data_IF_992826315324
#
_entry.id   IF_992826315324
#
_cell.length_a   1.000
_cell.length_b   1.000
_cell.length_c   1.000
_cell.angle_alpha   90.00
_cell.angle_beta   90.00
_cell.angle_gamma   90.00
#
_symmetry.space_group_name_H-M   'P 1'
#
loop_
_entity.id
_entity.type
_entity.pdbx_description
1 polymer ?
#
# COMPACT_ATOMS: atom_id res chain seq x y z
N UNK A 1 -23.94 -12.52 10.91
CA UNK A 1 -22.81 -11.78 10.34
C UNK A 1 -21.83 -12.68 11.03
N UNK A 2 -20.98 -13.15 9.81
CA UNK A 2 -19.24 -13.98 10.56
C UNK A 2 -18.77 -12.91 11.29
N UNK A 3 -18.10 -13.60 12.35
CA UNK A 3 -17.22 -13.10 13.15
C UNK A 3 -15.88 -12.50 12.93
N UNK A 4 -15.74 -10.78 12.97
CA UNK A 4 -14.80 -10.28 12.42
C UNK A 4 -13.22 -10.86 13.02
N UNK A 5 -13.19 -11.08 14.35
CA UNK A 5 -12.23 -11.53 15.11
C UNK A 5 -11.62 -12.32 14.60
N UNK A 6 -12.27 -13.73 14.47
CA UNK A 6 -12.42 -15.26 13.68
C UNK A 6 -11.54 -15.06 12.63
N UNK A 7 -11.97 -14.18 11.33
CA UNK A 7 -11.34 -13.92 10.24
C UNK A 7 -9.77 -13.05 10.56
N UNK A 8 -10.07 -12.38 10.94
CA UNK A 8 -8.76 -11.66 11.33
C UNK A 8 -7.35 -12.58 12.28
N UNK A 9 -8.25 -13.37 12.88
CA UNK A 9 -6.97 -14.32 13.63
C UNK A 9 -7.05 -15.10 13.17
N UNK A 10 -7.18 -15.97 12.09
CA UNK A 10 -7.35 -16.87 10.89
C UNK A 10 -6.02 -16.50 9.72
N UNK A 11 -6.48 -15.12 9.53
CA UNK A 11 -5.19 -14.17 8.74
C UNK A 11 -3.51 -14.42 9.52
N UNK A 12 -3.76 -13.89 10.46
CA UNK A 12 -2.48 -13.53 11.40
C UNK A 12 -1.70 -15.07 11.89
N UNK A 13 -2.73 -16.05 11.98
CA UNK A 13 -1.95 -17.52 12.39
C UNK A 13 -1.96 -17.53 10.70
N UNK A 14 -2.09 -17.37 9.55
CA UNK A 14 -1.89 -17.96 8.31
C UNK A 14 -0.23 -17.30 8.11
N UNK A 15 -0.55 -16.14 8.50
CA UNK A 15 0.74 -15.43 8.10
C UNK A 15 2.14 -15.93 9.03
N UNK A 16 1.98 -15.86 10.34
CA UNK A 16 2.89 -16.27 10.87
C UNK A 16 3.08 -17.95 10.99
N UNK A 17 2.09 -19.05 10.60
CA UNK A 17 2.64 -19.89 10.78
C UNK A 17 3.26 -20.46 9.33
N UNK A 18 2.55 -20.09 8.33
CA UNK A 18 2.47 -20.91 6.81
C UNK A 18 3.17 -19.74 5.71
N UNK A 19 2.89 -18.79 5.87
CA UNK A 19 3.33 -17.33 4.86
C UNK A 19 4.62 -17.06 5.18
N UNK A 20 5.17 -17.22 6.31
CA UNK A 20 6.83 -16.98 6.80
C UNK A 20 7.68 -17.72 6.22
N UNK A 21 9.07 -16.88 6.44
CA UNK A 21 10.14 -17.90 5.54
C UNK A 21 11.13 -17.45 6.40
N UNK A 22 12.48 -17.76 6.64
CA UNK A 22 13.62 -17.49 7.48
C UNK A 22 14.00 -15.95 7.59
N UNK A 23 13.68 -15.42 5.47
CA UNK A 23 14.19 -14.43 5.50
C UNK A 23 13.21 -13.41 4.97
N UNK A 24 12.02 -13.40 5.32
CA UNK A 24 10.89 -13.01 4.94
C UNK A 24 9.09 -13.41 4.50
N UNK A 25 8.54 -13.31 3.90
CA UNK A 25 7.23 -13.51 3.30
C UNK A 25 6.85 -14.23 2.18
N UNK A 26 6.10 -15.06 1.72
CA UNK A 26 6.65 -15.27 0.23
C UNK A 26 5.69 -14.88 -0.20
N UNK A 27 5.97 -14.05 -1.59
CA UNK A 27 4.82 -12.93 -2.31
C UNK A 27 3.85 -13.90 -2.88
N UNK A 28 3.49 -14.80 -3.34
CA UNK A 28 2.30 -15.39 -3.64
C UNK A 28 1.85 -16.65 -3.48
N UNK A 29 2.86 -17.77 -3.48
CA UNK A 29 2.27 -18.77 -2.91
C UNK A 29 3.44 -19.28 -1.55
N UNK A 30 2.63 -20.08 -1.18
CA UNK A 30 3.39 -20.78 0.12
C UNK A 30 4.11 -22.12 -0.17
N UNK A 31 5.40 -22.55 0.31
CA UNK A 31 5.97 -23.21 -0.40
C UNK A 31 6.30 -23.45 -1.67
N UNK A 32 6.37 -23.12 -2.15
CA UNK A 32 7.62 -22.31 -3.91
C UNK A 32 8.37 -21.90 -3.31
N UNK A 33 10.00 -21.90 -4.18
CA UNK A 33 10.99 -21.84 -4.08
C UNK A 33 11.37 -20.40 -4.22
N UNK A 34 10.02 -19.39 -3.91
CA UNK A 34 10.60 -18.00 -4.59
C UNK A 34 11.18 -17.57 -3.41
N UNK A 35 12.17 -16.35 -3.36
CA UNK A 35 12.25 -15.55 -2.42
C UNK A 35 12.04 -14.56 -2.04
N UNK A 36 11.73 -14.57 -0.90
CA UNK A 36 10.86 -13.12 0.02
C UNK A 36 11.08 -11.65 -0.75
N UNK A 37 9.87 -11.25 -1.01
CA UNK A 37 9.96 -9.99 -1.91
C UNK A 37 9.22 -8.72 -1.21
N UNK A 38 10.06 -7.58 -0.75
CA UNK A 38 9.74 -6.68 -0.15
C UNK A 38 8.15 -6.08 0.14
N UNK A 39 7.61 -6.10 -0.89
CA UNK A 39 6.01 -5.50 -0.93
C UNK A 39 5.20 -6.69 0.47
N UNK A 40 5.28 -7.46 -0.07
CA UNK A 40 4.64 -8.68 0.57
C UNK A 40 5.11 -8.39 2.34
N UNK A 41 6.69 -8.64 2.33
CA UNK A 41 7.34 -8.87 3.46
C UNK A 41 6.39 -7.85 4.48
N UNK A 42 6.47 -6.72 3.63
CA UNK A 42 6.14 -5.54 4.62
C UNK A 42 4.84 -5.09 4.51
N UNK A 43 4.12 -5.40 4.33
CA UNK A 43 2.19 -5.48 4.35
C UNK A 43 2.32 -6.76 5.24
N UNK A 44 2.74 -7.90 5.51
CA UNK A 44 2.31 -8.63 6.23
C UNK A 44 2.79 -8.66 7.90
N UNK A 45 4.17 -7.70 7.78
CA UNK A 45 4.59 -7.13 9.18
C UNK A 45 3.27 -6.00 9.35
N UNK A 46 3.35 -5.58 8.61
CA UNK A 46 2.53 -4.07 8.73
C UNK A 46 0.95 -4.70 9.40
N UNK A 47 0.51 -5.25 8.60
CA UNK A 47 -0.84 -6.06 9.13
C UNK A 47 -0.64 -6.75 10.51
N UNK A 48 0.21 -7.43 10.81
CA UNK A 48 0.77 -7.80 12.22
C UNK A 48 0.94 -7.27 13.63
N UNK A 49 1.72 -6.18 12.75
CA UNK A 49 1.82 -5.13 14.00
C UNK A 49 0.52 -4.09 14.56
N UNK A 50 -0.35 -4.18 12.55
CA UNK A 50 -1.92 -3.22 13.57
C UNK A 50 -2.91 -4.20 13.96
N UNK A 51 -2.92 -5.27 14.08
CA UNK A 51 -3.51 -6.59 14.72
C UNK A 51 -2.90 -6.60 16.08
N UNK A 52 -1.64 -5.88 16.67
CA UNK A 52 -1.44 -6.52 18.09
C UNK A 52 -0.84 -7.82 18.19
N UNK A 53 -0.46 -8.94 16.76
CA UNK A 53 -0.33 -9.89 16.75
C UNK A 53 1.49 -10.42 16.51
N UNK A 54 2.18 -9.23 16.71
CA UNK A 54 3.21 -9.44 16.89
C UNK A 54 3.25 -9.34 18.42
N UNK A 55 4.46 -9.98 19.43
CA UNK A 55 4.82 -9.80 20.63
C UNK A 55 5.83 -8.57 20.41
N UNK A 56 6.33 -7.41 21.53
CA UNK A 56 6.89 -6.34 21.09
C UNK A 56 8.52 -6.72 21.33
N UNK A 57 8.92 -8.19 21.58
CA UNK A 57 10.27 -8.51 21.51
C UNK A 57 10.21 -8.68 20.25
N UNK A 58 9.43 -9.04 19.67
CA UNK A 58 9.74 -9.68 18.07
C UNK A 58 9.93 -8.87 16.97
N UNK A 59 9.22 -7.33 16.91
CA UNK A 59 9.50 -6.05 16.38
C UNK A 59 10.77 -6.05 15.71
N UNK A 60 11.48 -6.13 16.31
CA UNK A 60 13.18 -6.13 15.98
C UNK A 60 13.56 -7.31 14.78
N UNK A 61 12.87 -8.54 15.16
CA UNK A 61 13.56 -9.27 14.13
C UNK A 61 13.02 -9.24 12.81
N UNK A 62 11.45 -9.14 12.92
CA UNK A 62 10.78 -8.34 11.65
C UNK A 62 11.29 -7.01 10.70
N UNK A 63 11.94 -5.94 11.86
CA UNK A 63 12.20 -4.99 10.93
C UNK A 63 13.59 -5.38 10.45
N UNK A 64 14.42 -6.19 10.82
CA UNK A 64 15.98 -6.64 10.46
C UNK A 64 15.66 -7.26 9.37
N UNK A 65 14.40 -7.95 9.60
CA UNK A 65 13.91 -8.86 8.03
C UNK A 65 13.65 -8.14 6.79
N UNK A 66 12.85 -7.45 6.98
CA UNK A 66 12.65 -5.96 6.03
C UNK A 66 13.73 -5.49 5.67
N UNK A 67 14.76 -5.18 6.59
CA UNK A 67 15.56 -4.40 6.14
C UNK A 67 16.75 -5.00 5.58
N UNK A 68 16.86 -6.10 5.46
CA UNK A 68 17.63 -7.09 4.26
C UNK A 68 17.33 -7.33 3.23
N UNK A 69 16.09 -6.78 2.87
CA UNK A 69 15.62 -7.16 1.81
C UNK A 69 16.19 -5.95 1.06
N UNK A 70 16.81 -4.58 1.66
CA UNK A 70 17.25 -3.17 0.98
C UNK A 70 18.26 -3.32 0.28
N UNK A 71 18.14 -2.97 -1.25
CA UNK A 71 19.55 -2.69 -1.95
C UNK A 71 20.10 -1.71 -1.16
N UNK A 72 21.55 -2.11 -0.49
CA UNK A 72 22.66 -1.25 -0.10
C UNK A 72 23.15 -0.48 -1.06
N UNK A 73 23.40 -0.45 -2.27
CA UNK A 73 23.73 0.20 -3.08
C UNK A 73 22.92 1.75 -3.43
N UNK A 74 21.66 1.54 -3.72
CA UNK A 74 20.54 2.26 -4.19
C UNK A 74 20.10 2.42 -3.12
N UNK A 75 20.10 2.32 -1.79
CA UNK A 75 18.93 2.26 -0.49
C UNK A 75 17.27 2.42 -0.58
N UNK A 76 17.53 1.69 -1.93
CA UNK A 76 15.84 1.27 -2.34
C UNK A 76 15.63 -0.09 -1.66
N UNK A 77 14.50 -0.14 -2.31
CA UNK A 77 13.80 -1.72 -2.11
C UNK A 77 13.28 -2.47 -3.06
N UNK A 78 13.49 -3.57 -3.17
CA UNK A 78 13.19 -4.16 -4.64
C UNK A 78 12.11 -5.18 -4.81
N UNK A 79 11.56 -5.38 -5.65
CA UNK A 79 10.54 -7.16 -5.83
C UNK A 79 11.52 -8.26 -6.22
N UNK A 80 12.32 -8.31 -6.99
CA UNK A 80 13.00 -9.22 -7.06
C UNK A 80 14.78 -8.55 -7.54
N UNK A 81 14.72 -8.01 -8.74
CA UNK A 81 15.94 -7.49 -9.38
C UNK A 81 15.80 -5.74 -9.92
N UNK A 82 15.75 -4.84 -9.11
CA UNK A 82 16.06 -3.32 -9.59
C UNK A 82 15.15 -3.05 -8.74
N UNK A 83 15.50 -1.84 -8.72
CA UNK A 83 14.60 -0.36 -7.86
C UNK A 83 13.17 -0.41 -8.33
N UNK A 84 12.34 -0.40 -7.35
CA UNK A 84 10.85 -0.14 -7.14
C UNK A 84 10.31 0.79 -6.44
N UNK A 85 9.82 1.59 -6.87
CA UNK A 85 8.87 3.03 -6.11
C UNK A 85 8.03 2.30 -5.05
N UNK A 86 7.24 1.34 -5.26
CA UNK A 86 6.66 0.56 -4.71
C UNK A 86 6.69 0.32 -4.01
N UNK A 87 8.12 -1.02 -3.59
CA UNK A 87 8.77 -1.73 -3.07
C UNK A 87 9.25 -1.00 -2.01
N UNK A 88 9.52 0.20 -2.26
CA UNK A 88 10.64 0.91 -1.50
C UNK A 88 9.73 2.10 -0.18
N UNK A 89 8.42 2.24 -0.81
CA UNK A 89 7.44 3.12 -0.55
C UNK A 89 6.03 2.18 0.48
N UNK A 90 6.57 0.81 0.27
CA UNK A 90 5.74 0.12 1.31
C UNK A 90 6.45 -0.53 2.51
N UNK A 91 7.98 -0.57 2.06
CA UNK A 91 8.57 -0.77 3.11
C UNK A 91 8.65 0.25 4.34
N UNK A 92 9.12 1.41 3.61
CA UNK A 92 8.98 2.56 4.24
C UNK A 92 8.04 3.07 5.21
N UNK A 93 6.72 2.89 4.37
CA UNK A 93 5.28 3.11 5.15
C UNK A 93 5.52 2.00 6.67
N UNK A 94 5.32 0.88 6.09
CA UNK A 94 6.15 -0.33 7.28
C UNK A 94 7.31 -0.12 8.67
N UNK A 95 7.83 0.79 8.47
CA UNK A 95 9.58 0.89 8.98
C UNK A 95 8.48 2.02 9.85
N UNK A 96 7.86 3.33 9.06
CA UNK A 96 7.42 4.38 9.69
C UNK A 96 6.75 4.61 10.82
N UNK A 97 5.39 3.30 10.32
CA UNK A 97 4.48 2.40 11.33
C UNK A 97 4.89 1.64 12.29
N UNK A 98 5.96 0.78 12.38
CA UNK A 98 6.83 0.30 13.43
C UNK A 98 7.49 0.66 14.14
N UNK A 99 8.59 1.07 13.95
CA UNK A 99 9.58 1.89 14.65
C UNK A 99 10.21 2.66 13.34
N UNK A 100 9.96 4.56 13.81
CA UNK A 100 10.23 5.37 12.49
C UNK A 100 11.76 5.51 13.11
N UNK A 101 12.38 5.27 13.96
CA UNK A 101 13.55 5.38 14.38
C UNK A 101 14.89 4.58 13.27
N UNK A 102 14.31 4.13 12.38
CA UNK A 102 15.17 2.89 11.60
C UNK A 102 15.14 3.67 10.01
N UNK A 103 14.60 4.56 10.26
CA UNK A 103 14.53 4.93 8.86
C UNK A 103 14.91 6.46 8.60
N UNK A 104 16.42 6.46 8.04
CA UNK A 104 17.00 7.61 7.82
C UNK A 104 16.87 8.70 6.42
N UNK A 105 17.08 9.56 6.35
CA UNK A 105 16.72 10.56 5.34
C UNK A 105 17.39 10.03 4.31
N UNK A 106 18.26 9.49 3.83
CA UNK A 106 18.79 8.52 2.49
C UNK A 106 17.74 8.19 1.97
N UNK A 107 16.85 7.33 2.80
CA UNK A 107 16.19 6.03 2.66
C UNK A 107 14.70 7.21 1.66
N UNK A 108 14.21 8.36 2.22
CA UNK A 108 13.52 9.37 2.18
C UNK A 108 14.00 9.66 0.81
N UNK A 109 15.24 9.83 0.55
CA UNK A 109 15.49 10.76 -0.54
C UNK A 109 15.61 9.85 -1.49
N UNK A 110 15.74 8.57 -1.22
CA UNK A 110 16.09 7.18 -2.28
C UNK A 110 14.66 7.45 -2.95
N UNK A 111 13.44 7.12 -2.08
CA UNK A 111 11.80 7.41 -3.08
C UNK A 111 11.55 8.55 -3.73
N UNK A 112 12.02 9.64 -3.33
CA UNK A 112 11.90 10.81 -3.77
C UNK A 112 12.72 10.88 -5.62
N UNK A 113 13.96 10.48 -5.43
CA UNK A 113 14.89 10.09 -6.52
C UNK A 113 13.81 9.06 -7.32
N UNK A 114 12.54 8.56 -7.23
CA UNK A 114 12.09 7.46 -7.94
C UNK A 114 11.20 8.46 -8.83
N UNK A 115 10.66 9.42 -8.34
CA UNK A 115 9.64 10.44 -8.59
C UNK A 115 9.81 10.85 -10.53
N UNK A 116 8.72 10.71 -11.15
CA UNK A 116 9.22 10.84 -12.73
C UNK A 116 9.06 12.44 -12.96
N UNK A 117 9.43 13.14 -14.29
CA UNK A 117 9.78 14.78 -13.91
C UNK A 117 8.07 14.86 -13.84
N UNK A 118 6.60 14.10 -14.33
CA UNK A 118 5.29 14.79 -14.16
C UNK A 118 4.71 14.71 -12.63
N UNK A 119 5.69 14.35 -12.06
CA UNK A 119 5.80 14.25 -10.31
C UNK A 119 4.58 12.97 -10.15
N UNK A 120 4.27 11.89 -10.72
CA UNK A 120 4.00 11.00 -9.91
C UNK A 120 5.17 9.87 -10.02
N UNK A 121 4.63 8.55 -9.36
CA UNK A 121 5.18 7.62 -9.47
C UNK A 121 4.55 6.24 -10.12
N UNK A 122 5.80 5.75 -10.78
CA UNK A 122 5.69 4.42 -11.83
C UNK A 122 6.25 3.22 -10.68
N UNK A 123 5.89 2.07 -11.57
CA UNK A 123 5.96 0.60 -10.89
C UNK A 123 8.27 0.82 -10.13
N UNK A 124 8.71 1.19 -11.57
CA UNK A 124 9.87 1.25 -11.07
C UNK A 124 10.75 2.73 -12.11
N UNK A 125 11.71 3.31 -11.81
CA UNK A 125 12.10 4.64 -12.17
C UNK A 125 11.41 4.51 -13.89
N UNK A 126 11.08 5.93 -14.53
CA UNK A 126 10.58 6.05 -15.87
C UNK A 126 9.83 5.08 -16.33
N UNK A 127 9.00 3.88 -15.65
CA UNK A 127 7.96 3.71 -15.65
C UNK A 127 6.81 4.78 -15.52
N UNK A 128 5.34 4.43 -16.53
CA UNK A 128 4.49 5.47 -16.61
C UNK A 128 4.28 5.72 -15.08
N UNK A 129 3.91 7.07 -14.52
CA UNK A 129 2.97 7.84 -13.73
C UNK A 129 1.54 7.10 -13.51
N UNK A 130 1.18 6.57 -12.33
CA UNK A 130 -0.17 5.57 -12.08
C UNK A 130 -0.55 6.27 -10.25
N UNK A 131 -1.52 6.85 -10.29
CA UNK A 131 -2.46 6.52 -9.33
C UNK A 131 -1.70 5.94 -7.67
N UNK A 132 -1.71 4.50 -8.64
CA UNK A 132 -1.59 3.44 -7.49
C UNK A 132 -0.36 3.51 -6.92
N UNK A 133 0.73 3.87 -7.52
CA UNK A 133 1.90 4.04 -7.17
C UNK A 133 2.36 5.12 -6.60
N UNK A 134 1.75 6.64 -6.63
CA UNK A 134 1.91 7.63 -5.88
C UNK A 134 1.13 7.89 -4.57
N UNK A 135 0.05 7.03 -4.72
CA UNK A 135 -0.38 6.97 -3.08
C UNK A 135 0.09 6.46 -2.41
N UNK A 136 0.89 5.19 -2.66
CA UNK A 136 2.10 4.77 -2.00
C UNK A 136 3.24 5.65 -1.24
N UNK A 137 3.72 6.18 -2.29
CA UNK A 137 4.92 7.23 -2.41
C UNK A 137 4.77 8.44 -1.44
N UNK A 138 3.22 9.05 -1.33
CA UNK A 138 2.68 10.31 -1.07
C UNK A 138 2.57 9.58 0.60
N UNK A 139 2.12 8.27 0.86
CA UNK A 139 1.71 8.55 2.25
C UNK A 139 3.14 7.74 2.68
N UNK A 140 4.15 7.26 2.37
CA UNK A 140 5.29 7.23 2.89
C UNK A 140 5.82 8.81 3.37
N UNK A 141 6.29 9.35 2.27
CA UNK A 141 6.39 10.95 2.92
C UNK A 141 5.40 11.49 3.72
N UNK A 142 4.18 11.61 3.86
CA UNK A 142 3.54 12.14 4.79
C UNK A 142 3.84 11.63 6.11
N UNK A 143 4.13 10.32 6.34
CA UNK A 143 4.54 9.19 7.35
C UNK A 143 5.77 9.93 8.35
N UNK A 144 6.70 10.08 7.21
CA UNK A 144 8.04 10.59 7.49
C UNK A 144 7.64 11.74 8.02
N UNK A 145 7.68 12.66 7.25
CA UNK A 145 6.87 14.01 8.27
C UNK A 145 6.52 13.96 9.54
N UNK A 146 5.30 13.38 9.84
CA UNK A 146 4.64 12.96 10.82
C UNK A 146 5.41 12.85 12.13
N UNK A 147 6.16 11.66 11.61
CA UNK A 147 7.32 10.76 12.41
C UNK A 147 8.03 11.98 13.32
N UNK A 148 8.54 13.11 12.28
CA UNK A 148 9.27 13.59 12.89
C UNK A 148 9.05 15.33 13.52
N UNK A 149 7.79 15.72 13.10
CA UNK A 149 7.33 16.52 13.62
C UNK A 149 6.99 16.51 15.20
N UNK A 150 6.55 14.94 15.28
CA UNK A 150 6.48 14.21 16.84
C UNK A 150 8.26 14.60 17.44
N UNK A 151 9.08 14.78 16.59
CA UNK A 151 10.98 14.64 16.95
C UNK A 151 11.24 15.98 17.08
N UNK A 152 10.66 17.20 17.55
CA UNK A 152 11.11 18.46 17.07
C UNK A 152 12.15 18.81 17.59
N UNK A 153 13.24 19.10 16.87
CA UNK A 153 14.83 19.55 16.89
C UNK A 153 15.95 19.03 16.16
N UNK A 154 15.63 18.05 15.06
CA UNK A 154 16.74 17.31 14.20
C UNK A 154 16.80 17.25 13.04
N UNK A 155 15.71 17.32 11.83
CA UNK A 155 15.66 17.61 10.64
C UNK A 155 16.09 18.75 10.25
N UNK A 156 17.54 18.61 8.94
CA UNK A 156 18.03 19.44 8.45
C UNK A 156 16.31 19.88 7.70
N UNK A 157 16.33 21.28 7.48
CA UNK A 157 14.85 21.78 6.87
C UNK A 157 15.04 21.48 5.42
N UNK A 158 16.08 21.42 4.86
CA UNK A 158 16.28 21.05 3.26
C UNK A 158 15.90 19.68 3.32
N UNK A 159 15.64 18.91 4.18
CA UNK A 159 15.15 17.46 3.92
C UNK A 159 13.36 17.59 3.86
N UNK A 160 12.79 18.36 4.57
CA UNK A 160 11.49 19.06 5.13
C UNK A 160 10.71 19.95 3.44
N UNK A 161 11.82 20.59 3.04
CA UNK A 161 11.60 21.06 1.74
C UNK A 161 11.58 20.31 0.42
N UNK A 162 12.81 19.48 0.70
CA UNK A 162 12.43 17.84 -0.41
C UNK A 162 11.57 17.18 -0.55
N UNK A 163 10.48 16.63 0.74
CA UNK A 163 9.63 16.24 0.94
C UNK A 163 8.78 16.76 -0.06
N UNK A 164 8.27 18.10 0.77
CA UNK A 164 7.12 19.02 0.42
C UNK A 164 6.86 19.15 -0.85
N UNK A 165 8.46 19.68 -1.65
CA UNK A 165 8.31 19.68 -3.31
C UNK A 165 8.01 18.54 -3.92
N UNK A 166 8.28 17.27 -3.30
CA UNK A 166 7.86 16.18 -3.84
C UNK A 166 6.00 15.95 -3.51
N UNK A 167 5.82 16.58 -2.67
CA UNK A 167 4.36 16.07 -2.50
C UNK A 167 3.00 17.13 -3.28
N UNK A 168 4.25 18.41 -3.57
CA UNK A 168 3.31 19.24 -4.60
C UNK A 168 3.34 19.00 -5.98
N UNK A 169 4.23 18.14 -6.47
CA UNK A 169 4.72 17.42 -7.97
C UNK A 169 3.83 16.56 -8.15
N UNK A 170 3.30 15.39 -6.68
CA UNK A 170 2.44 14.39 -6.59
C UNK A 170 0.62 15.45 -6.79
N UNK A 171 0.88 16.61 -6.00
CA UNK A 171 -0.54 17.06 -6.14
C UNK A 171 -0.45 17.38 -7.62
N UNK A 172 -0.03 18.10 -8.41
CA UNK A 172 0.02 18.44 -9.66
C UNK A 172 -0.24 17.58 -10.33
N UNK A 173 0.23 16.61 -10.35
CA UNK A 173 0.13 15.26 -11.28
C UNK A 173 -1.14 14.59 -10.90
N UNK A 174 -1.63 14.45 -9.65
CA UNK A 174 -2.92 14.11 -10.17
C UNK A 174 -3.88 15.01 -10.51
N UNK A 175 -3.69 16.32 -9.97
CA UNK A 175 -4.87 17.42 -10.74
C UNK A 175 -4.51 17.36 -12.28
N UNK A 176 -3.57 16.75 -13.28
CA UNK A 176 -3.13 16.76 -14.53
C UNK A 176 -4.06 16.03 -15.06
N UNK A 177 -3.79 14.76 -14.44
CA UNK A 177 -4.10 13.16 -14.98
C UNK A 177 -5.78 12.88 -14.24
N UNK A 178 -6.62 13.95 -14.14
CA UNK A 178 -8.02 13.78 -13.70
C UNK A 178 -8.88 13.94 -14.65
N UNK A 179 -9.60 13.25 -14.50
CA UNK A 179 -10.86 13.39 -15.72
C UNK A 179 -12.12 13.50 -14.65
N UNK A 180 -12.49 14.41 -15.20
CA UNK A 180 -13.70 15.18 -14.49
C UNK A 180 -13.51 15.06 -13.28
N UNK A 181 -14.31 14.05 -12.41
CA UNK A 181 -14.56 13.86 -10.73
C UNK A 181 -13.39 12.23 -10.30
N UNK A 182 -12.91 11.76 -11.17
CA UNK A 182 -12.26 10.28 -11.56
C UNK A 182 -11.06 10.33 -11.68
N UNK A 183 -10.23 9.18 -11.63
CA UNK A 183 -8.64 9.18 -12.06
C UNK A 183 -8.60 7.52 -12.91
N UNK A 184 -8.23 7.75 -14.04
CA UNK A 184 -7.53 6.73 -15.03
C UNK A 184 -6.23 6.11 -14.64
N UNK A 185 -5.83 4.72 -14.67
CA UNK A 185 -5.08 4.11 -14.26
C UNK A 185 -3.82 4.46 -14.84
N UNK A 186 -3.69 5.30 -15.11
CA UNK A 186 -2.19 5.96 -15.69
C UNK A 186 -2.67 7.01 -16.88
N UNK A 187 -1.22 7.56 -16.70
CA UNK A 187 -1.21 9.29 -17.57
C UNK A 187 -1.72 8.09 -19.02
N UNK A 188 -2.84 9.45 -19.61
CA UNK A 188 -3.32 9.25 -21.36
C UNK A 188 -4.28 7.89 -21.19
N UNK A 189 -4.34 7.05 -20.40
CA UNK A 189 -6.21 6.53 -20.28
C UNK A 189 -6.59 7.41 -19.43
N UNK A 190 -8.24 7.32 -20.98
CA UNK A 190 -10.00 8.22 -20.93
C UNK A 190 -10.44 7.79 -20.24
N UNK A 191 -10.09 6.26 -19.78
CA UNK A 191 -11.18 5.24 -19.01
C UNK A 191 -10.74 5.24 -17.23
N UNK A 192 -12.04 6.18 -16.60
CA UNK A 192 -12.05 6.02 -14.86
C UNK A 192 -11.91 4.22 -14.78
N UNK A 193 -10.90 4.64 -13.76
CA UNK A 193 -10.44 3.24 -12.87
C UNK A 193 -11.14 3.32 -11.15
N UNK A 194 -11.51 2.61 -11.09
CA UNK A 194 -11.89 2.77 -9.51
C UNK A 194 -11.01 2.73 -8.46
N UNK A 195 -9.76 1.55 -8.44
CA UNK A 195 -8.80 1.59 -7.74
C UNK A 195 -8.34 2.88 -7.92
N UNK A 196 -7.55 3.57 -9.00
CA UNK A 196 -6.86 4.75 -9.01
C UNK A 196 -7.23 6.08 -8.69
N UNK A 197 -8.64 5.88 -8.69
CA UNK A 197 -9.57 7.32 -8.18
C UNK A 197 -9.50 7.05 -6.81
N UNK A 198 -9.55 6.01 -5.90
CA UNK A 198 -9.26 5.73 -4.63
C UNK A 198 -8.07 6.29 -3.96
N UNK A 199 -6.91 5.87 -4.54
CA UNK A 199 -5.58 6.25 -4.34
C UNK A 199 -5.29 7.49 -4.93
N UNK A 200 -5.72 7.98 -5.67
CA UNK A 200 -5.35 9.80 -5.70
C UNK A 200 -6.39 10.46 -5.16
N UNK A 201 -7.63 10.50 -4.92
CA UNK A 201 -8.21 11.03 -3.58
C UNK A 201 -7.90 10.52 -1.99
N UNK A 202 -6.85 9.67 -1.92
CA UNK A 202 -6.44 9.31 -0.72
C UNK A 202 -5.09 10.09 -0.27
N UNK A 203 -4.33 10.25 -1.64
CA UNK A 203 -3.37 11.24 -1.89
C UNK A 203 -3.57 12.20 -1.77
N UNK A 204 -4.35 13.00 -1.97
CA UNK A 204 -4.67 14.90 -2.72
C UNK A 204 -5.15 14.96 -0.93
N UNK A 205 -6.12 13.91 -0.25
CA UNK A 205 -6.54 14.33 1.09
C UNK A 205 -5.08 14.18 2.23
N UNK A 206 -4.04 13.32 1.83
CA UNK A 206 -2.45 13.38 3.00
C UNK A 206 -2.24 14.62 2.55
N UNK A 207 -1.69 15.03 1.27
CA UNK A 207 -1.29 15.93 1.47
C UNK A 207 -1.87 17.31 1.37
N UNK A 208 -3.52 17.47 1.61
CA UNK A 208 -4.03 18.68 1.72
C UNK A 208 -4.06 18.77 3.54
N UNK A 209 -4.03 17.87 4.39
CA UNK A 209 -4.40 17.29 5.41
C UNK A 209 -3.10 18.20 6.14
N UNK A 210 -1.49 17.79 5.14
CA UNK A 210 -0.56 17.98 5.78
C UNK A 210 -0.31 19.32 5.51
N UNK A 211 -0.58 19.91 4.36
CA UNK A 211 -0.54 21.43 4.14
C UNK A 211 -1.73 22.76 4.96
N UNK A 212 -2.59 21.78 5.55
CA UNK A 212 -3.87 22.47 6.08
C UNK A 212 -4.12 23.98 4.98
N UNK A 213 -4.32 22.99 4.18
CA UNK A 213 -5.21 24.14 2.95
C UNK A 213 -6.52 24.02 3.38
N UNK A 214 -6.91 24.83 3.48
CA UNK A 214 -8.76 24.79 3.07
C UNK A 214 -9.22 24.42 1.77
N UNK A 215 -9.58 22.85 1.57
CA UNK A 215 -10.47 22.50 0.51
C UNK A 215 -11.71 21.64 1.33
N UNK A 216 -12.50 22.24 1.06
CA UNK A 216 -13.87 21.06 1.61
C UNK A 216 -13.96 19.90 1.50
N UNK A 217 -13.84 19.28 2.51
CA UNK A 217 -13.75 17.82 3.10
C UNK A 217 -14.73 16.89 2.42
N UNK A 218 -15.43 17.56 2.52
CA UNK A 218 -17.20 17.67 1.88
C UNK A 218 -17.25 16.77 0.34
N UNK A 219 -15.92 17.59 -0.54
CA UNK A 219 -16.69 17.10 -1.85
C UNK A 219 -15.90 16.07 -2.36
N UNK A 220 -14.50 16.32 -1.75
CA UNK A 220 -13.66 14.60 -2.25
C UNK A 220 -14.16 13.63 -1.70
N UNK A 221 -14.49 13.30 -0.03
CA UNK A 221 -15.39 12.16 0.19
C UNK A 221 -16.77 12.05 -0.70
N UNK A 222 -17.43 13.14 -0.92
CA UNK A 222 -18.99 12.74 -1.54
C UNK A 222 -18.59 12.41 -3.26
N UNK A 223 -17.73 12.70 -3.49
CA UNK A 223 -17.32 12.37 -4.88
C UNK A 223 -16.59 11.02 -4.93
N UNK A 224 -15.83 10.40 -4.03
CA UNK A 224 -15.44 8.94 -3.67
C UNK A 224 -16.06 8.27 -3.23
N UNK A 225 -17.47 8.67 -2.72
CA UNK A 225 -18.92 7.91 -2.32
C UNK A 225 -20.02 7.41 -3.14
N UNK A 226 -19.79 8.47 -4.15
CA UNK A 226 -21.29 8.70 -4.95
C UNK A 226 -20.18 7.75 -6.28
N UNK A 227 -19.07 7.63 -6.12
CA UNK A 227 -18.96 7.14 -7.70
C UNK A 227 -18.32 5.62 -7.29
N UNK A 228 -18.11 4.83 -5.99
CA UNK A 228 -17.49 3.70 -5.63
C UNK A 228 -19.63 3.09 -5.56
N UNK A 229 -20.33 3.99 -4.75
CA UNK A 229 -22.08 3.42 -4.97
C UNK A 229 -22.06 3.10 -6.26
N UNK A 230 -22.10 4.47 -7.45
CA UNK A 230 -22.78 4.04 -8.78
C UNK A 230 -21.49 2.76 -9.37
N UNK A 231 -20.40 2.51 -8.98
CA UNK A 231 -19.63 1.22 -9.36
C UNK A 231 -20.43 -0.21 -9.02
N UNK A 232 -20.77 -0.21 -7.42
CA UNK A 232 -21.43 -1.06 -7.08
C UNK A 232 -22.91 -1.32 -7.40
N UNK A 233 -23.11 -0.26 -8.33
CA UNK A 233 -24.47 -0.65 -8.91
C UNK A 233 -24.49 -1.59 -10.03
N UNK A 234 -23.42 -1.31 -11.06
CA UNK A 234 -22.77 -2.20 -12.59
C UNK A 234 -22.92 -3.13 -12.26
N UNK A 235 -23.40 -4.38 -12.56
CA UNK A 235 -23.34 -5.89 -12.50
C UNK A 235 -22.18 -6.26 -13.63
N UNK A 236 -21.20 -5.47 -13.71
CA UNK A 236 -20.04 -5.94 -14.50
C UNK A 236 -18.89 -6.03 -13.88
N UNK A 237 -18.77 -6.19 -12.74
CA UNK A 237 -18.15 -6.27 -11.86
C UNK A 237 -16.99 -7.61 -12.50
N UNK A 238 -17.83 -8.54 -12.59
CA UNK A 238 -17.30 -9.38 -13.42
C UNK A 238 -16.12 -9.16 -14.76
N UNK A 239 -16.16 -8.29 -15.53
CA UNK A 239 -15.51 -7.77 -16.73
C UNK A 239 -14.52 -7.18 -16.15
N UNK A 240 -14.41 -6.24 -14.91
CA UNK A 240 -13.07 -5.47 -14.26
C UNK A 240 -12.46 -6.38 -13.45
N UNK A 241 -12.89 -7.96 -13.24
CA UNK A 241 -11.80 -9.00 -12.47
C UNK A 241 -10.30 -8.19 -12.50
N UNK A 242 -9.42 -8.56 -11.63
CA UNK A 242 -8.10 -8.92 -11.36
C UNK A 242 -7.83 -9.45 -12.24
N UNK A 243 -7.39 -9.07 -13.66
CA UNK A 243 -6.86 -9.87 -14.81
C UNK A 243 -6.18 -11.13 -14.49
N UNK A 244 -6.62 -12.32 -15.08
CA UNK A 244 -6.12 -13.70 -14.81
C UNK A 244 -4.37 -13.25 -15.84
N UNK A 245 -3.42 -12.70 -15.67
CA UNK A 245 -2.00 -12.73 -16.02
C UNK A 245 -1.64 -14.48 -15.67
N UNK A 246 -2.43 -15.05 -16.13
CA UNK A 246 -2.17 -16.69 -16.20
C UNK A 246 -1.21 -17.66 -15.54
N UNK A 247 -0.55 -16.98 -14.27
CA UNK A 247 0.74 -17.92 -13.75
C UNK A 247 0.67 -17.13 -12.47
N UNK A 248 -0.28 -16.35 -12.07
CA UNK A 248 -0.37 -15.78 -10.18
C UNK A 248 -1.18 -14.73 -10.57
N UNK A 249 -2.61 -14.75 -9.51
CA UNK A 249 -3.14 -13.99 -8.67
C UNK A 249 -2.76 -13.10 -7.84
N UNK A 250 -2.30 -11.67 -8.39
CA UNK A 250 -2.23 -10.40 -7.75
C UNK A 250 -3.53 -9.75 -7.08
N UNK A 251 -3.55 -10.44 -5.70
CA UNK A 251 -4.54 -9.47 -4.62
C UNK A 251 -3.44 -8.23 -4.79
N UNK A 252 -3.78 -7.27 -5.10
CA UNK A 252 -2.95 -6.13 -5.06
C UNK A 252 -4.37 -5.96 -3.41
N UNK A 253 -3.81 -5.87 -2.45
CA UNK A 253 -4.45 -6.18 -1.61
C UNK A 253 -5.20 -4.21 -1.32
N UNK A 254 -6.19 -3.98 -1.44
CA UNK A 254 -7.11 -2.75 -1.28
C UNK A 254 -6.11 -2.54 0.09
N UNK A 255 -5.27 -1.04 -0.31
CA UNK A 255 -4.93 -0.99 1.26
C UNK A 255 -5.19 -1.48 2.18
N UNK A 256 -4.79 -1.81 3.35
CA UNK A 256 -5.18 -2.08 4.72
C UNK A 256 -6.03 -1.18 5.72
N UNK A 257 -5.58 -0.08 5.17
CA UNK A 257 -6.21 1.28 5.59
C UNK A 257 -7.80 1.72 4.81
N UNK A 258 -7.70 1.17 3.21
CA UNK A 258 -8.92 1.41 2.84
C UNK A 258 -10.00 0.18 3.14
N UNK A 259 -9.27 -0.62 3.68
CA UNK A 259 -10.44 -2.12 4.31
C UNK A 259 -11.53 -1.69 5.45
N UNK A 260 -10.96 -0.90 6.36
CA UNK A 260 -11.34 -0.50 7.46
C UNK A 260 -12.37 0.88 7.25
N UNK A 261 -11.64 1.49 5.92
CA UNK A 261 -13.03 2.62 5.26
C UNK A 261 -14.17 1.75 4.48
N UNK A 262 -13.65 0.83 3.63
CA UNK A 262 -14.62 0.35 3.45
C UNK A 262 -15.74 -0.37 4.36
N UNK A 263 -15.23 -0.97 5.26
CA UNK A 263 -15.49 -1.54 6.24
C UNK A 263 -16.48 -1.31 7.69
N UNK A 264 -15.95 0.40 7.91
CA UNK A 264 -16.86 1.25 8.63
C UNK A 264 -17.76 1.80 7.44
N UNK A 265 -18.01 2.19 6.38
CA UNK A 265 -18.65 2.93 5.51
C UNK A 265 -19.74 1.82 5.16
N UNK A 266 -19.43 0.34 4.79
CA UNK A 266 -20.28 -0.49 4.48
C UNK A 266 -20.19 -1.56 5.53
N UNK A 267 -20.57 -1.72 6.59
CA UNK A 267 -20.85 -3.26 7.10
C UNK A 267 -22.09 -4.19 6.95
N UNK A 268 -22.11 -4.14 5.36
CA UNK A 268 -22.72 -4.95 4.69
C UNK A 268 -22.57 -4.90 3.56
N UNK A 269 -21.44 -4.52 2.86
CA UNK A 269 -21.44 -4.60 1.64
C UNK A 269 -20.73 -6.10 0.91
N UNK A 270 -21.14 -6.65 -0.41
CA UNK A 270 -21.16 -7.66 -0.97
C UNK A 270 -19.29 -7.90 -1.27
N UNK A 271 -18.90 -6.69 -1.62
CA UNK A 271 -17.51 -6.78 -1.44
C UNK A 271 -16.48 -7.13 -0.59
N UNK A 272 -16.73 -6.74 0.58
CA UNK A 272 -16.19 -6.80 1.67
C UNK A 272 -16.66 -8.20 2.30
N UNK A 273 -18.01 -9.07 2.17
CA UNK A 273 -18.03 -10.44 2.10
C UNK A 273 -17.86 -11.22 1.16
N UNK A 274 -17.16 -10.79 -0.02
CA UNK A 274 -16.86 -11.38 -1.03
C UNK A 274 -15.39 -11.56 -0.85
N UNK A 275 -14.71 -10.37 -0.32
CA UNK A 275 -13.21 -10.87 -0.57
C UNK A 275 -12.52 -11.34 1.03
N UNK A 276 -13.69 -11.49 1.75
CA UNK A 276 -13.52 -12.45 3.46
C UNK A 276 -13.97 -14.58 2.74
N UNK A 277 -14.92 -14.20 1.69
CA UNK A 277 -15.77 -15.42 1.08
C UNK A 277 -14.36 -15.78 0.36
N UNK A 278 -13.29 -15.31 -0.28
CA UNK A 278 -12.30 -15.65 -1.07
C UNK A 278 -10.95 -16.42 -0.37
N UNK A 279 -11.01 -14.87 0.61
CA UNK A 279 -9.75 -15.43 1.35
C UNK A 279 -10.04 -17.02 2.21
N UNK A 280 -11.18 -17.05 2.85
CA UNK A 280 -11.64 -18.80 3.38
C UNK A 280 -11.79 -19.31 2.49
N UNK A 281 -11.90 -19.26 0.90
CA UNK A 281 -12.30 -20.34 0.28
C UNK A 281 -10.89 -20.82 -0.03
N UNK A 282 -9.97 -19.69 -0.13
CA UNK A 282 -8.66 -20.25 -0.67
C UNK A 282 -7.82 -20.91 0.62
N UNK A 283 -7.81 -20.03 2.27
CA UNK A 283 -7.02 -20.68 2.54
C UNK A 283 -7.34 -22.36 3.40
N UNK A 284 -8.87 -22.36 2.77
CA UNK A 284 -9.44 -24.09 3.04
C UNK A 284 -8.18 -24.85 2.23
N UNK A 285 -8.36 -24.13 0.92
CA UNK A 285 -7.87 -25.19 -0.14
C UNK A 285 -6.41 -25.18 -0.18
N UNK A 286 -5.58 -24.40 0.44
CA UNK A 286 -4.27 -24.28 0.52
C UNK A 286 -4.01 -25.26 2.26
N UNK A 287 -5.11 -25.21 3.08
CA UNK A 287 -4.67 -26.21 4.05
C UNK A 287 -5.13 -27.51 3.85
N UNK A 288 -5.55 -27.86 2.74
CA UNK A 288 -6.11 -29.24 2.13
C UNK A 288 -4.74 -29.90 1.60
N UNK A 289 -4.18 -28.81 0.72
CA UNK A 289 -3.11 -28.85 -0.17
C UNK A 289 -1.37 -29.20 0.68
N UNK A 290 -0.96 -28.69 1.79
CA UNK A 290 -0.45 -28.65 2.98
C UNK A 290 -0.22 -30.29 3.00
N UNK A 291 0.99 -31.43 2.44
CA UNK A 291 0.72 -32.58 3.56
C UNK A 291 1.62 -32.36 4.85
N UNK A 292 1.25 -32.86 5.64
CA UNK A 292 1.56 -32.72 7.06
C UNK A 292 3.14 -32.91 6.77
N UNK A 293 4.46 -32.74 7.33
CA UNK A 293 5.39 -33.38 7.18
C UNK A 293 5.88 -33.98 8.17
#
# INVERSE_FOLDING_TARGET
>A
MRDIGGVIESACTFLLNYARTKDGFYPQQVGIEEKPVTPTTAVAILALYKTKKLAEHDYNTYIHMLLNLKDRTEKSFCVNEGLSSWATAKALITLLSVDPNVVCNEDILALIKLQNEDGGWGYRPGYISRPFYTYFATKALILYLNANDLKRGNIKTEMIEAVEKSLEKANKFLQKIQLNDVWPRETGDKRPCPVATVMALGSLKLIQQYFKSEVRNADIFETSYLFIQKLTKVKEWDRYGFGESGVAFYVQPAPVDVIPVILKIYGKCEIALYLVRWLIKNCKEYTKNIKEP
#
